data_IF_748518652270
#
_entry.id   IF_748518652270
#
_cell.length_a   1.000
_cell.length_b   1.000
_cell.length_c   1.000
_cell.angle_alpha   90.00
_cell.angle_beta   90.00
_cell.angle_gamma   90.00
#
_symmetry.space_group_name_H-M   'P 1'
#
loop_
_entity.id
_entity.type
_entity.pdbx_description
1 polymer ?
#
# COMPACT_ATOMS: atom_id res chain seq x y z
N UNK A 1 -17.02 -16.41 3.34
CA UNK A 1 -16.27 -15.34 4.80
C UNK A 1 -15.02 -15.98 4.99
N UNK A 2 -14.56 -17.03 4.62
CA UNK A 2 -13.23 -17.60 4.70
C UNK A 2 -11.92 -16.90 4.11
N UNK A 3 -11.89 -16.17 2.58
CA UNK A 3 -11.13 -15.58 1.80
C UNK A 3 -10.92 -14.19 2.46
N UNK A 4 -11.98 -13.53 2.98
CA UNK A 4 -12.21 -12.43 3.68
C UNK A 4 -11.11 -12.48 4.78
N UNK A 5 -11.30 -13.62 5.81
CA UNK A 5 -10.35 -13.35 7.23
C UNK A 5 -9.04 -14.04 6.35
N UNK A 6 -8.61 -14.63 5.36
CA UNK A 6 -7.45 -14.87 5.23
C UNK A 6 -7.06 -13.33 4.23
N UNK A 7 -7.31 -12.76 3.72
CA UNK A 7 -7.12 -11.48 3.01
C UNK A 7 -6.23 -10.47 4.43
N UNK A 8 -7.06 -10.30 5.13
CA UNK A 8 -7.15 -9.72 6.47
C UNK A 8 -5.78 -9.70 7.31
N UNK A 9 -5.68 -11.14 7.41
CA UNK A 9 -4.26 -11.48 7.96
C UNK A 9 -3.12 -11.37 6.71
N UNK A 10 -3.37 -11.47 5.52
CA UNK A 10 -2.40 -11.50 4.80
C UNK A 10 -1.88 -9.84 4.97
N UNK A 11 -3.08 -8.75 4.85
CA UNK A 11 -2.51 -7.76 5.20
C UNK A 11 -1.96 -7.35 6.17
N UNK A 12 -2.66 -7.88 7.50
CA UNK A 12 -1.69 -7.70 8.91
C UNK A 12 0.06 -7.93 8.33
N UNK A 13 -0.10 -9.31 7.88
CA UNK A 13 1.54 -10.09 7.74
C UNK A 13 2.31 -9.11 6.97
N UNK A 14 1.51 -8.75 6.21
CA UNK A 14 2.38 -7.78 4.95
C UNK A 14 3.04 -6.05 5.97
N UNK A 15 2.21 -6.10 6.41
CA UNK A 15 1.68 -4.76 7.25
C UNK A 15 2.79 -4.83 8.36
N UNK A 16 3.06 -5.66 8.72
CA UNK A 16 4.20 -5.80 10.48
C UNK A 16 5.56 -6.32 9.46
N UNK A 17 5.52 -6.99 8.69
CA UNK A 17 6.61 -7.33 7.91
C UNK A 17 7.58 -6.12 7.25
N UNK A 18 6.65 -4.97 6.51
CA UNK A 18 7.21 -3.77 6.56
C UNK A 18 7.76 -3.16 7.59
N UNK A 19 6.77 -2.53 8.74
CA UNK A 19 7.21 -1.92 9.44
C UNK A 19 8.58 -2.52 10.32
N UNK A 20 8.92 -3.94 10.36
CA UNK A 20 9.98 -4.50 11.14
C UNK A 20 11.24 -4.66 9.90
N UNK A 21 10.93 -4.75 8.94
CA UNK A 21 12.14 -4.36 7.70
C UNK A 21 12.52 -3.12 8.46
N UNK A 22 11.73 -1.39 7.87
CA UNK A 22 12.34 -0.39 8.35
C UNK A 22 12.88 -0.26 9.59
N UNK A 23 12.56 -1.03 10.34
CA UNK A 23 12.89 -0.78 11.60
C UNK A 23 14.38 -1.44 11.84
N UNK A 24 14.38 -2.49 11.34
CA UNK A 24 15.64 -3.40 11.02
C UNK A 24 16.94 -2.35 10.11
N UNK A 25 16.37 -1.80 8.96
CA UNK A 25 17.28 -0.33 8.43
C UNK A 25 17.26 0.71 9.15
N UNK A 26 16.84 1.12 10.49
CA UNK A 26 16.90 2.52 10.99
C UNK A 26 16.16 3.87 10.64
N UNK A 27 14.82 3.49 9.58
CA UNK A 27 14.46 4.35 8.66
C UNK A 27 13.56 4.36 9.06
N UNK A 28 12.43 5.69 8.79
CA UNK A 28 10.89 5.95 8.90
C UNK A 28 10.27 5.53 8.04
N UNK A 29 8.93 5.16 8.74
CA UNK A 29 7.93 4.73 7.46
C UNK A 29 7.73 6.50 6.55
N UNK A 30 8.30 7.23 6.62
CA UNK A 30 8.11 8.65 6.05
C UNK A 30 8.53 8.91 4.12
N UNK A 31 7.98 8.80 3.36
CA UNK A 31 8.10 8.99 1.74
C UNK A 31 7.87 10.30 1.17
N UNK A 32 8.49 10.96 0.41
CA UNK A 32 8.07 11.67 -0.42
C UNK A 32 8.10 11.34 -1.24
N UNK A 33 6.62 11.99 -2.10
CA UNK A 33 6.48 11.51 -3.79
C UNK A 33 6.08 13.11 -4.45
N UNK A 34 6.04 12.58 -5.74
CA UNK A 34 6.05 14.00 -6.25
C UNK A 34 4.91 13.50 -7.29
N UNK A 35 3.58 14.44 -7.62
CA UNK A 35 2.54 14.10 -8.70
C UNK A 35 2.46 15.08 -9.48
N UNK A 36 2.56 15.28 -10.59
CA UNK A 36 2.76 17.09 -11.56
C UNK A 36 3.24 17.76 -10.88
N UNK A 37 4.36 17.49 -10.15
CA UNK A 37 5.45 18.68 -9.87
C UNK A 37 4.76 19.18 -8.30
N UNK A 38 3.82 18.46 -7.85
CA UNK A 38 3.32 18.82 -6.28
C UNK A 38 4.21 17.49 -5.34
N UNK A 39 5.16 18.28 -4.38
CA UNK A 39 5.76 17.35 -3.51
C UNK A 39 4.31 16.73 -2.42
N UNK A 40 4.42 15.72 -1.97
CA UNK A 40 3.66 14.90 -0.77
C UNK A 40 4.29 14.28 -0.16
N UNK A 41 4.50 14.53 1.26
CA UNK A 41 5.20 13.57 2.12
C UNK A 41 3.75 13.00 2.95
N UNK A 42 4.14 11.71 3.10
CA UNK A 42 3.73 10.29 3.14
C UNK A 42 4.17 9.48 4.66
N UNK A 43 3.22 10.11 5.51
CA UNK A 43 3.63 9.60 6.83
C UNK A 43 3.28 7.97 7.06
N UNK A 44 3.69 7.04 6.92
CA UNK A 44 2.75 5.56 7.33
C UNK A 44 2.64 5.62 8.58
N UNK A 45 1.19 4.78 9.27
CA UNK A 45 1.62 3.59 10.35
C UNK A 45 0.68 2.85 9.45
N UNK A 46 0.22 1.83 10.63
CA UNK A 46 -0.13 0.63 10.12
C UNK A 46 -1.87 0.60 9.76
N UNK A 47 -2.42 1.88 10.19
CA UNK A 47 -3.96 2.48 10.01
C UNK A 47 -3.93 2.66 8.66
N UNK A 48 -3.42 3.61 8.22
CA UNK A 48 -3.20 4.51 6.96
C UNK A 48 -2.76 3.30 5.74
N UNK A 49 -1.33 2.80 6.18
CA UNK A 49 -1.17 1.45 5.54
C UNK A 49 -1.95 0.41 4.85
N UNK A 50 -3.04 -0.43 5.74
CA UNK A 50 -3.49 -0.91 5.83
C UNK A 50 -5.12 -0.27 4.69
N UNK A 51 -5.95 0.76 5.16
CA UNK A 51 -6.75 1.65 4.64
C UNK A 51 -6.42 2.07 3.07
N UNK A 52 -5.08 2.05 3.34
CA UNK A 52 -4.57 2.27 1.44
C UNK A 52 -4.40 0.83 0.56
N UNK A 53 -4.04 -0.04 1.14
CA UNK A 53 -4.55 -1.31 0.77
C UNK A 53 -5.68 -2.04 0.36
N UNK A 54 -6.44 -1.75 1.18
CA UNK A 54 -7.80 -2.10 0.71
C UNK A 54 -8.64 -1.13 -0.12
N UNK A 55 -8.39 0.15 0.06
CA UNK A 55 -8.95 0.89 -0.69
C UNK A 55 -8.55 1.45 -1.95
N UNK A 56 -6.85 1.66 -2.00
CA UNK A 56 -6.52 1.87 -3.62
C UNK A 56 -5.72 0.86 -4.04
N UNK A 57 -5.05 -0.42 -3.47
CA UNK A 57 -4.94 -1.12 -3.86
C UNK A 57 -5.86 -2.02 -4.62
N UNK A 58 -6.48 -2.94 -3.48
CA UNK A 58 -7.68 -3.90 -3.67
C UNK A 58 -8.57 -3.45 -4.27
N UNK A 59 -9.01 -2.56 -4.20
CA UNK A 59 -10.40 -2.01 -4.50
C UNK A 59 -10.54 -1.74 -5.57
N UNK A 60 -9.26 -0.97 -6.01
CA UNK A 60 -9.04 0.16 -7.24
C UNK A 60 -8.14 -0.98 -8.14
N UNK A 61 -7.08 -0.55 -7.87
CA UNK A 61 -5.95 -1.44 -8.69
C UNK A 61 -6.28 -2.70 -9.31
N UNK A 62 -6.48 -4.18 -8.58
CA UNK A 62 -6.88 -5.18 -8.05
C UNK A 62 -8.24 -5.27 -9.14
N UNK A 63 -9.33 -4.51 -8.61
CA UNK A 63 -10.45 -4.93 -9.34
C UNK A 63 -10.51 -4.39 -10.47
N UNK A 64 -9.93 -3.08 -11.20
CA UNK A 64 -10.02 -2.34 -12.22
C UNK A 64 -9.11 -3.11 -13.45
N UNK A 65 -7.92 -3.89 -13.03
CA UNK A 65 -7.43 -4.78 -13.76
C UNK A 65 -8.22 -6.36 -13.82
N UNK A 66 -9.36 -6.75 -12.71
CA UNK A 66 -10.10 -7.74 -12.82
C UNK A 66 -9.64 -8.96 -12.18
N UNK A 67 -8.97 -8.29 -11.15
CA UNK A 67 -8.06 -9.72 -9.76
C UNK A 67 -9.29 -9.97 -9.13
N UNK A 68 -9.50 -11.66 -9.28
CA UNK A 68 -10.04 -12.77 -8.32
C UNK A 68 -9.22 -12.29 -6.68
N UNK A 69 -9.96 -12.72 -5.94
CA UNK A 69 -9.47 -12.77 -4.25
C UNK A 69 -8.54 -13.30 -4.31
N UNK A 70 -8.18 -14.51 -5.03
CA UNK A 70 -7.09 -15.44 -5.06
C UNK A 70 -5.58 -14.74 -5.72
N UNK A 71 -6.25 -14.00 -6.38
CA UNK A 71 -4.99 -13.40 -6.85
C UNK A 71 -4.55 -12.40 -6.52
N UNK A 72 -5.30 -11.57 -5.85
CA UNK A 72 -4.85 -10.58 -4.76
C UNK A 72 -3.80 -11.26 -2.98
N UNK A 73 -4.63 -12.35 -2.79
CA UNK A 73 -3.81 -13.35 -1.62
C UNK A 73 -2.52 -14.08 -1.97
N UNK A 74 -2.39 -14.75 -3.47
CA UNK A 74 -1.08 -14.95 -3.96
C UNK A 74 0.18 -13.76 -4.12
N UNK A 75 -0.96 -12.64 -4.51
CA UNK A 75 0.44 -11.37 -4.98
C UNK A 75 0.64 -10.69 -3.30
N UNK A 76 -0.16 -11.05 -2.23
CA UNK A 76 0.65 -10.37 -1.46
C UNK A 76 1.34 -11.79 -0.27
N UNK A 77 1.52 -12.90 -0.94
CA UNK A 77 2.45 -14.21 -0.50
C UNK A 77 3.60 -13.72 -1.05
N UNK A 78 3.91 -13.31 -2.41
CA UNK A 78 4.63 -12.76 -2.70
C UNK A 78 5.78 -11.53 -2.35
N UNK A 79 5.01 -10.86 -1.72
CA UNK A 79 5.66 -9.55 -0.89
C UNK A 79 6.35 -9.66 0.60
N UNK A 80 6.08 -10.80 1.04
CA UNK A 80 6.97 -11.15 2.16
C UNK A 80 7.14 -12.65 2.49
N UNK A 81 8.32 -13.10 2.83
CA UNK A 81 8.70 -14.70 3.07
C UNK A 81 7.83 -15.21 4.75
N UNK A 82 8.36 -16.23 4.76
CA UNK A 82 7.75 -17.33 6.05
C UNK A 82 8.48 -16.68 7.47
N UNK A 83 9.50 -16.37 7.51
CA UNK A 83 9.58 -15.48 8.45
C UNK A 83 9.61 -13.88 8.72
N UNK A 84 8.57 -13.63 7.90
CA UNK A 84 8.25 -12.12 7.65
C UNK A 84 8.72 -11.04 7.49
N UNK A 85 9.85 -11.30 6.80
CA UNK A 85 10.63 -10.11 5.88
C UNK A 85 9.98 -10.12 4.86
N UNK A 86 10.57 -9.27 4.44
CA UNK A 86 9.75 -7.97 3.12
C UNK A 86 10.45 -8.92 2.34
N UNK A 87 9.97 -9.48 0.82
CA UNK A 87 11.30 -9.48 -0.30
C UNK A 87 11.46 -8.57 -1.44
N UNK A 88 11.93 -8.96 -2.36
CA UNK A 88 12.26 -7.74 -3.53
C UNK A 88 11.09 -7.16 -4.15
N UNK A 89 9.88 -7.98 -4.11
CA UNK A 89 8.95 -7.94 -4.50
C UNK A 89 7.87 -6.80 -3.66
N UNK A 90 8.30 -7.02 -2.60
CA UNK A 90 7.49 -6.27 -1.55
C UNK A 90 8.07 -4.72 -1.25
N UNK A 91 9.40 -4.61 -1.86
CA UNK A 91 10.16 -3.57 -1.59
C UNK A 91 9.53 -2.25 -2.64
N UNK A 92 9.21 -3.16 -3.89
CA UNK A 92 9.08 -2.73 -5.05
C UNK A 92 7.30 -2.16 -5.11
N UNK A 93 6.85 -3.17 -4.48
CA UNK A 93 5.37 -2.88 -3.56
C UNK A 93 4.76 -1.50 -2.82
N UNK A 94 6.01 -1.39 -2.09
CA UNK A 94 5.95 -0.24 -1.07
C UNK A 94 6.53 1.29 -1.66
N UNK A 95 6.80 1.41 -2.88
CA UNK A 95 6.70 2.43 -3.79
C UNK A 95 5.53 2.81 -4.57
N UNK A 96 5.28 1.74 -5.07
CA UNK A 96 3.51 1.14 -5.68
C UNK A 96 2.69 2.01 -4.96
N UNK A 97 2.28 1.47 -3.77
CA UNK A 97 1.24 2.24 -2.71
C UNK A 97 1.25 3.23 -2.19
N UNK A 98 2.87 3.46 -1.77
CA UNK A 98 3.11 4.87 -1.76
C UNK A 98 2.87 6.07 -2.72
N UNK A 99 3.09 5.90 -3.96
CA UNK A 99 2.61 6.66 -5.00
C UNK A 99 0.79 6.45 -5.52
N UNK A 100 0.50 5.13 -5.19
CA UNK A 100 -0.95 5.64 -5.15
C UNK A 100 -1.59 6.41 -3.96
N UNK A 101 -1.12 6.48 -2.70
CA UNK A 101 -1.38 7.30 -1.76
C UNK A 101 -1.45 8.85 -2.40
N UNK A 102 0.11 9.34 -2.62
CA UNK A 102 0.22 10.51 -3.35
C UNK A 102 -0.96 10.94 -4.35
N UNK A 103 -1.08 10.22 -5.57
CA UNK A 103 -1.96 10.63 -6.17
C UNK A 103 -3.73 11.08 -5.73
N UNK A 104 -3.76 9.88 -4.93
CA UNK A 104 -5.27 9.90 -3.94
C UNK A 104 -5.17 11.10 -3.10
N UNK A 105 -3.94 11.77 -2.14
CA UNK A 105 -3.61 13.30 -2.02
C UNK A 105 -3.97 14.32 -3.09
N UNK A 106 -3.17 13.87 -3.93
CA UNK A 106 -2.95 14.98 -4.91
C UNK A 106 -4.76 14.99 -6.10
N UNK A 107 -5.66 14.16 -6.16
CA UNK A 107 -6.86 14.64 -7.15
C UNK A 107 -8.03 14.78 -6.20
N UNK A 108 -7.81 14.61 -4.53
CA UNK A 108 -8.05 14.98 -3.24
C UNK A 108 -8.42 16.58 -3.75
N UNK A 109 -7.24 17.17 -3.12
CA UNK A 109 -6.86 18.59 -3.71
C UNK A 109 -7.41 18.75 -4.61
N UNK A 110 -7.32 18.77 -5.86
CA UNK A 110 -7.73 19.26 -7.21
C UNK A 110 -9.31 19.06 -7.23
N UNK A 111 -10.24 17.94 -6.93
CA UNK A 111 -11.51 17.57 -7.28
C UNK A 111 -12.48 18.43 -6.15
N UNK A 112 -11.40 19.20 -5.47
CA UNK A 112 -12.00 20.38 -4.05
C UNK A 112 -12.06 21.72 -4.52
N UNK A 113 -11.01 22.26 -5.79
CA UNK A 113 -11.38 23.61 -6.24
C UNK A 113 -12.14 23.73 -6.95
N UNK A 114 -12.92 24.42 -6.29
CA UNK A 114 -14.62 24.86 -7.43
C UNK A 114 -13.87 25.49 -8.64
N UNK A 115 -14.34 25.61 -9.74
CA UNK A 115 -13.67 25.83 -11.43
C UNK A 115 -13.87 27.18 -11.59
N UNK A 116 -12.90 27.76 -10.94
CA UNK A 116 -12.89 29.54 -11.35
C UNK A 116 -13.35 30.49 -12.64
#
# INVERSE_FOLDING_TARGET
>A
MENNNILSNRRKSFTDAFFHHLKKKGKSASFKRSVDGVQYQIDLDAEVLTQALISLYENKVCKDAGYTIQQILDSYANYYNKNGNITPDGEMFISLITELIAENMHRKEFKNEPVQ
#
